data_IF_223232632091
#
_entry.id   IF_223232632091
#
_cell.length_a   1.000
_cell.length_b   1.000
_cell.length_c   1.000
_cell.angle_alpha   90.00
_cell.angle_beta   90.00
_cell.angle_gamma   90.00
#
_symmetry.space_group_name_H-M   'P 1'
#
loop_
_entity.id
_entity.type
_entity.pdbx_description
1 polymer ?
#
# COMPACT_ATOMS: atom_id res chain seq x y z
N UNK A 1 -10.97 5.48 12.20
CA UNK A 1 -9.92 5.46 11.57
C UNK A 1 -8.38 4.80 11.75
N UNK A 2 -7.86 4.11 11.41
CA UNK A 2 -6.73 3.66 12.08
C UNK A 2 -5.46 4.13 11.22
N UNK A 3 -5.19 4.07 9.89
CA UNK A 3 -4.90 4.24 9.07
C UNK A 3 -5.05 5.04 7.47
N UNK A 4 -4.64 5.66 6.87
CA UNK A 4 -5.12 6.39 5.32
C UNK A 4 -4.24 6.90 4.80
N UNK A 5 -4.14 6.40 3.30
CA UNK A 5 -3.30 6.77 2.43
C UNK A 5 -3.84 7.78 1.25
N UNK A 6 -3.56 8.41 0.86
CA UNK A 6 -4.10 9.01 -0.59
C UNK A 6 -3.14 9.82 -1.98
N UNK A 7 -3.16 9.04 -2.55
CA UNK A 7 -2.45 9.34 -3.39
C UNK A 7 -0.73 8.96 -3.44
N UNK A 8 -0.34 7.69 -2.38
CA UNK A 8 0.64 7.36 -2.44
C UNK A 8 1.53 7.06 -3.65
N UNK A 9 2.85 7.49 -3.73
CA UNK A 9 3.98 6.91 -5.13
C UNK A 9 4.86 6.88 -4.53
N UNK A 10 5.55 6.28 -4.60
CA UNK A 10 6.90 5.84 -4.38
C UNK A 10 7.69 5.23 -5.16
N UNK A 11 9.38 5.66 -5.61
CA UNK A 11 10.04 4.53 -6.87
C UNK A 11 11.06 4.53 -6.03
N UNK A 12 11.62 3.22 -6.43
CA UNK A 12 13.37 3.03 -6.29
C UNK A 12 13.66 2.15 -7.57
N UNK A 13 14.77 2.19 -8.14
CA UNK A 13 15.87 1.06 -9.12
C UNK A 13 14.43 0.72 -10.24
N UNK A 14 13.71 1.54 -10.86
CA UNK A 14 12.79 0.93 -11.88
C UNK A 14 11.24 0.11 -11.46
N UNK A 15 11.08 0.15 -9.67
CA UNK A 15 9.89 -0.47 -9.74
C UNK A 15 9.15 0.88 -8.47
N UNK A 16 8.55 0.57 -8.32
CA UNK A 16 7.12 1.58 -7.37
C UNK A 16 5.48 1.18 -7.39
N UNK A 17 5.35 1.64 -6.29
CA UNK A 17 3.97 2.17 -6.04
C UNK A 17 3.58 3.49 -6.90
N UNK A 18 2.35 3.40 -7.92
CA UNK A 18 1.79 4.86 -7.76
C UNK A 18 0.53 5.01 -7.43
N UNK A 19 0.45 5.79 -7.27
CA UNK A 19 -1.25 6.28 -6.86
C UNK A 19 -2.39 5.30 -6.06
N UNK A 20 -1.52 4.87 -5.06
CA UNK A 20 -2.16 4.20 -3.85
C UNK A 20 -2.80 4.95 -2.84
N UNK A 21 -4.49 4.82 -3.00
CA UNK A 21 -5.34 5.05 -2.33
C UNK A 21 -6.16 4.38 -0.95
N UNK A 22 -5.41 4.12 0.27
CA UNK A 22 -6.38 3.39 1.22
C UNK A 22 -6.50 3.78 2.19
N UNK A 23 -8.28 3.17 2.74
CA UNK A 23 -8.45 3.35 4.24
C UNK A 23 -8.68 2.64 4.94
N UNK A 24 -8.22 2.35 5.85
CA UNK A 24 -8.41 1.08 7.10
C UNK A 24 -9.00 1.92 7.99
N UNK A 25 -10.55 0.96 8.41
CA UNK A 25 -11.52 1.35 9.62
C UNK A 25 -10.81 0.50 11.37
N UNK A 26 -11.16 1.30 11.73
CA UNK A 26 -10.68 0.56 13.84
C UNK A 26 -11.67 -0.52 13.41
N UNK A 27 -10.74 -1.68 13.83
CA UNK A 27 -11.88 -3.34 14.24
C UNK A 27 -11.79 -3.63 13.15
N UNK A 28 -11.22 -3.21 11.70
CA UNK A 28 -11.14 -4.32 10.65
C UNK A 28 -10.04 -5.22 10.20
N UNK A 29 -10.28 -6.18 9.77
CA UNK A 29 -9.23 -7.23 9.45
C UNK A 29 -9.23 -7.02 8.30
N UNK A 30 -7.83 -6.81 7.05
CA UNK A 30 -7.37 -6.73 5.86
C UNK A 30 -6.60 -7.22 5.56
N UNK A 31 -6.10 -7.88 4.62
CA UNK A 31 -5.35 -8.49 3.73
C UNK A 31 -4.44 -7.83 2.58
N UNK A 32 -3.19 -7.30 2.40
CA UNK A 32 -2.94 -7.25 0.84
C UNK A 32 -2.52 -7.96 0.24
N UNK A 33 -3.42 -7.97 -0.95
CA UNK A 33 -2.99 -9.51 -1.77
C UNK A 33 -2.21 -9.04 -3.13
N UNK A 34 -1.11 -10.38 -3.76
CA UNK A 34 -0.69 -9.64 -4.99
C UNK A 34 0.07 -10.74 -5.37
N UNK A 35 1.21 -10.73 -6.45
CA UNK A 35 2.24 -11.35 -6.89
C UNK A 35 3.72 -11.06 -5.78
N UNK A 36 4.88 -11.97 -5.98
CA UNK A 36 5.94 -11.69 -5.65
C UNK A 36 6.14 -10.12 -6.50
N UNK A 37 6.85 -9.12 -5.78
CA UNK A 37 7.24 -7.79 -6.34
C UNK A 37 6.03 -6.85 -6.86
N UNK A 38 4.83 -7.40 -6.51
CA UNK A 38 3.71 -6.55 -6.99
C UNK A 38 3.66 -5.08 -5.39
N UNK A 39 4.47 -4.63 -5.11
CA UNK A 39 4.81 -3.08 -4.02
C UNK A 39 4.05 -3.75 -2.90
N UNK A 40 3.91 -4.90 -2.08
CA UNK A 40 3.21 -5.12 -0.76
C UNK A 40 3.95 -5.20 -0.14
N UNK A 41 5.57 -5.37 0.36
CA UNK A 41 6.50 -4.74 1.56
C UNK A 41 6.81 -3.07 1.02
N UNK A 42 6.75 -2.85 -0.36
CA UNK A 42 6.62 -1.35 -0.22
C UNK A 42 5.83 -0.56 0.31
N UNK A 43 4.69 -0.92 0.38
CA UNK A 43 3.78 -0.40 0.83
C UNK A 43 3.55 -0.25 2.53
N UNK A 44 3.83 -1.39 2.85
CA UNK A 44 4.20 -1.03 4.54
C UNK A 44 5.28 -0.59 5.60
N UNK A 45 6.42 -0.34 4.34
CA UNK A 45 7.69 0.19 4.89
C UNK A 45 7.97 1.74 4.35
#
# INVERSE_FOLDING_TARGET
MILQTKNLSFSYGGFGLEDVSIEIKRGSICGLLGTNGSGKSTFFN
#
